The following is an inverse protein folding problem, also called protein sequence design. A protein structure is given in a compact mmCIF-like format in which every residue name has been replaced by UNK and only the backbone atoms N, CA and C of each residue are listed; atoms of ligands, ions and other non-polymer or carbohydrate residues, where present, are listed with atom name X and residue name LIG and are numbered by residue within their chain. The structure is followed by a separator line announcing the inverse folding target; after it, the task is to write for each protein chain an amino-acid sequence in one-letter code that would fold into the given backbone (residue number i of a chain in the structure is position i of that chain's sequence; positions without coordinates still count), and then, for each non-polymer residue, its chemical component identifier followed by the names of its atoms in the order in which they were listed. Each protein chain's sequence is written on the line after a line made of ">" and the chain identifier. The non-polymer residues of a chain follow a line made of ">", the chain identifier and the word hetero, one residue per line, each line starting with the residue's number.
data_IF_625095318932
#
_entry.id   IF_625095318932
#
_cell.length_a   1.000
_cell.length_b   1.000
_cell.length_c   1.000
_cell.angle_alpha   90.00
_cell.angle_beta   90.00
_cell.angle_gamma   90.00
#
_symmetry.space_group_name_H-M   'P 1'
#
loop_
_entity.id
_entity.type
_entity.pdbx_description
1 polymer ?
#
# COMPACT_ATOMS: atom_id res chain seq x y z
N UNK A 1 -7.77 22.35 0.08
CA UNK A 1 -7.80 21.21 -0.72
C UNK A 1 -6.39 20.30 -0.69
N UNK A 2 -6.28 20.25 -0.46
CA UNK A 2 -4.48 20.03 -0.09
C UNK A 2 -3.78 18.82 0.94
N UNK A 3 -4.62 18.05 2.36
CA UNK A 3 -4.24 17.68 2.97
C UNK A 3 -4.06 15.27 2.32
N UNK A 4 -4.54 15.65 1.78
CA UNK A 4 -4.50 13.81 0.44
C UNK A 4 -3.63 13.70 0.56
N UNK A 5 -3.02 14.52 -0.68
CA UNK A 5 -1.96 14.40 -1.67
C UNK A 5 -0.72 14.30 -0.64
N UNK A 6 -0.64 15.10 0.38
CA UNK A 6 0.36 14.72 1.32
C UNK A 6 1.01 13.27 1.92
N UNK A 7 -0.64 13.11 2.69
CA UNK A 7 -0.44 11.76 3.24
C UNK A 7 0.68 10.51 2.65
N UNK A 8 -0.32 10.51 1.01
CA UNK A 8 1.07 9.61 0.28
C UNK A 8 2.00 9.64 -0.24
N UNK A 9 2.27 10.96 -0.65
CA UNK A 9 3.45 11.16 -0.76
C UNK A 9 4.54 11.73 0.40
N UNK A 10 3.92 12.14 1.88
CA UNK A 10 4.55 10.87 2.92
C UNK A 10 5.02 9.73 2.84
N UNK A 11 4.12 9.07 3.32
CA UNK A 11 4.40 7.84 3.23
C UNK A 11 5.06 7.10 2.44
N UNK A 12 5.03 7.29 1.06
CA UNK A 12 5.99 6.97 -0.30
C UNK A 12 7.48 7.74 0.04
N UNK A 13 7.81 8.92 0.56
CA UNK A 13 8.82 9.48 0.88
C UNK A 13 9.54 8.74 2.46
N UNK A 14 8.50 8.40 3.25
CA UNK A 14 9.22 7.54 4.49
C UNK A 14 9.68 6.45 4.20
N UNK A 15 8.74 5.33 3.54
CA UNK A 15 8.91 3.89 2.97
C UNK A 15 10.48 4.13 1.85
N UNK A 16 10.72 5.26 0.83
CA UNK A 16 11.61 5.24 -0.20
C UNK A 16 12.53 5.86 0.10
N UNK A 17 12.67 7.05 1.58
CA UNK A 17 13.62 7.46 2.57
C UNK A 17 14.69 6.33 2.46
N UNK A 18 16.22 6.69 2.24
CA UNK A 18 17.50 6.00 2.96
C UNK A 18 17.13 5.55 4.06
N UNK A 19 17.92 4.59 5.02
CA UNK A 19 17.67 3.80 5.59
C UNK A 19 18.05 4.67 6.89
N UNK A 20 18.99 5.24 6.72
CA UNK A 20 19.84 5.82 7.63
C UNK A 20 19.25 7.40 7.34
N UNK A 21 18.04 7.53 6.86
CA UNK A 21 17.44 9.11 6.94
C UNK A 21 16.10 9.02 8.07
N UNK A 22 16.99 9.80 9.16
CA UNK A 22 15.94 9.32 10.45
C UNK A 22 14.41 10.38 10.58
N UNK A 23 13.58 9.47 10.33
CA UNK A 23 12.18 10.00 10.40
C UNK A 23 11.90 10.27 12.12
N UNK A 24 11.88 11.57 12.80
CA UNK A 24 11.34 10.94 14.44
C UNK A 24 10.42 11.23 14.75
N UNK A 25 10.02 10.68 16.23
CA UNK A 25 8.87 10.02 16.45
C UNK A 25 7.22 10.33 16.16
N UNK A 26 7.94 11.68 16.72
CA UNK A 26 6.90 13.30 16.04
C UNK A 26 6.50 12.76 14.92
N UNK A 27 7.14 12.78 13.46
CA UNK A 27 7.02 12.62 12.22
C UNK A 27 5.83 11.58 12.08
N UNK A 28 6.44 10.22 12.89
CA UNK A 28 5.62 9.09 12.60
C UNK A 28 4.09 9.23 13.45
N UNK A 29 4.35 9.73 14.49
CA UNK A 29 3.15 10.46 15.17
C UNK A 29 1.43 11.02 14.98
N UNK A 30 2.34 12.42 13.82
CA UNK A 30 1.30 12.86 13.00
C UNK A 30 1.25 12.74 11.71
N UNK A 31 1.62 11.08 11.78
CA UNK A 31 1.11 10.19 10.85
C UNK A 31 0.20 9.03 10.97
N UNK A 32 0.11 9.08 12.41
CA UNK A 32 -0.76 7.84 13.01
C UNK A 32 0.39 6.39 12.87
N UNK A 33 1.59 6.94 12.97
CA UNK A 33 2.40 5.49 12.80
C UNK A 33 3.40 5.10 13.90
N UNK A 34 3.35 3.92 14.03
CA UNK A 34 4.74 4.09 15.34
C UNK A 34 5.70 3.26 14.76
N UNK A 35 6.97 3.51 15.49
CA UNK A 35 8.00 2.97 15.27
C UNK A 35 8.25 1.74 14.25
N UNK A 36 7.40 0.90 15.07
CA UNK A 36 7.26 -0.46 14.05
C UNK A 36 6.43 -0.89 12.66
N UNK A 37 5.63 0.14 12.63
CA UNK A 37 4.96 0.24 11.35
C UNK A 37 5.83 0.98 10.25
N UNK A 38 6.95 1.90 10.83
CA UNK A 38 7.71 2.18 9.60
C UNK A 38 8.82 0.84 9.55
N UNK A 39 9.15 0.54 10.44
CA UNK A 39 10.34 -0.58 9.86
C UNK A 39 9.70 -1.94 9.00
N UNK A 40 8.12 -2.37 8.83
CA UNK A 40 7.10 -3.39 8.74
C UNK A 40 6.68 -2.66 7.71
N UNK A 41 6.79 -1.53 6.77
CA UNK A 41 6.74 -1.21 5.66
C UNK A 41 7.87 -0.87 5.36
N UNK A 42 8.92 -0.82 5.66
CA UNK A 42 9.74 -0.50 4.93
C UNK A 42 11.08 -2.21 4.52
N UNK A 43 9.88 -2.96 5.47
CA UNK A 43 10.52 -4.58 5.07
C UNK A 43 9.78 -5.37 3.79
N UNK A 44 8.67 -4.62 4.01
CA UNK A 44 7.88 -5.01 2.78
C UNK A 44 8.14 -5.50 1.49
N UNK A 45 7.99 -6.03 0.82
CA UNK A 45 8.39 -6.91 -0.71
C UNK A 45 8.72 -5.61 -1.62
N UNK A 46 8.95 -5.23 -2.76
CA UNK A 46 9.68 -3.98 -3.36
C UNK A 46 8.23 -3.82 -4.35
N UNK A 47 7.78 -2.86 -4.42
CA UNK A 47 6.97 -2.58 -5.90
C UNK A 47 5.51 -2.70 -4.90
N UNK A 48 5.25 -2.83 -4.01
CA UNK A 48 3.75 -3.08 -3.04
C UNK A 48 2.80 -2.12 -3.23
N UNK A 49 3.23 -0.70 -3.94
CA UNK A 49 2.40 0.54 -4.06
C UNK A 49 1.78 -0.18 -5.41
N UNK A 50 2.55 -0.43 -6.07
CA UNK A 50 2.13 -0.99 -7.49
C UNK A 50 1.08 -2.23 -7.81
N UNK A 51 1.73 -3.25 -6.82
CA UNK A 51 0.77 -4.11 -7.06
C UNK A 51 -0.58 -3.95 -6.32
N UNK A 52 -0.47 -3.02 -5.38
CA UNK A 52 -1.92 -2.78 -4.31
C UNK A 52 -2.73 -2.00 -5.86
N UNK A 53 -2.06 -0.94 -6.22
CA UNK A 53 -3.21 -0.05 -7.55
C UNK A 53 -3.37 -1.28 -8.43
N UNK A 54 -2.37 -2.08 -9.01
CA UNK A 54 -2.98 -3.18 -10.32
C UNK A 54 -4.00 -4.00 -9.40
N UNK A 55 -4.05 -4.62 -8.12
CA UNK A 55 -5.26 -5.11 -7.81
C UNK A 55 -6.11 -4.56 -7.50
N UNK A 56 -6.44 -3.37 -6.62
CA UNK A 56 -7.44 -2.80 -6.68
C UNK A 56 -8.16 -2.17 -8.08
N UNK A 57 -7.42 -1.94 -9.40
CA UNK A 57 -8.40 -1.83 -10.52
C UNK A 57 -8.85 -3.23 -11.32
N UNK A 58 -8.65 -4.29 -10.56
CA UNK A 58 -9.79 -4.91 -11.07
C UNK A 58 -10.82 -5.27 -10.34
N UNK A 59 -10.92 -4.96 -8.74
CA UNK A 59 -12.42 -4.63 -8.54
C UNK A 59 -12.77 -3.02 -8.96
N UNK A 60 -12.14 -2.68 -9.91
CA UNK A 60 -12.53 -1.31 -10.03
C UNK A 60 -12.67 0.00 -9.33
N UNK A 61 -11.45 -0.35 -8.08
CA UNK A 61 -11.18 0.97 -7.55
C UNK A 61 -10.03 1.97 -8.51
N UNK A 62 -10.08 2.98 -8.36
CA UNK A 62 -8.80 3.51 -8.56
C UNK A 62 -8.40 4.36 -7.50
N UNK A 63 -6.86 4.76 -7.47
CA UNK A 63 -6.52 5.34 -6.92
C UNK A 63 -7.05 6.44 -5.83
N UNK A 64 -7.61 7.21 -6.54
CA UNK A 64 -8.86 8.19 -5.53
C UNK A 64 -9.57 7.56 -4.06
N UNK A 65 -9.71 6.18 -5.16
CA UNK A 65 -10.90 5.72 -4.02
C UNK A 65 -10.49 4.99 -2.95
N UNK A 66 -8.95 4.33 -3.03
CA UNK A 66 -8.28 4.05 -1.84
C UNK A 66 -8.08 5.21 -0.63
N UNK A 67 -7.47 6.44 -1.96
CA UNK A 67 -7.17 8.08 -0.92
C UNK A 67 -8.17 7.95 -0.14
N UNK A 68 -9.30 7.73 -0.23
CA UNK A 68 -10.29 8.55 0.31
C UNK A 68 -10.55 7.39 1.81
N UNK A 69 -9.77 6.15 1.87
CA UNK A 69 -9.76 5.50 3.17
C UNK A 69 -8.46 5.41 3.48
N UNK A 70 -8.11 6.54 3.82
CA UNK A 70 -6.45 6.56 4.48
C UNK A 70 -6.63 5.70 5.65
N UNK A 71 -7.49 4.97 6.71
CA UNK A 71 -7.47 4.21 7.14
C UNK A 71 -6.95 2.94 7.51
N UNK A 72 -7.21 2.39 5.89
CA UNK A 72 -7.00 1.55 5.11
C UNK A 72 -5.43 0.90 4.81
N UNK A 73 -5.07 2.08 4.85
CA UNK A 73 -3.61 2.28 3.66
C UNK A 73 -2.09 1.15 4.64
N UNK A 74 -2.68 1.19 5.48
CA UNK A 74 -1.52 0.69 6.86
C UNK A 74 -1.77 -0.74 7.02
N UNK A 75 -2.90 -1.29 6.87
CA UNK A 75 -3.63 -2.69 6.76
C UNK A 75 -3.04 -2.91 4.92
N UNK A 76 -3.46 -2.61 4.22
CA UNK A 76 -2.99 -2.95 2.88
C UNK A 76 -1.87 -2.89 2.19
N UNK A 77 -1.17 -2.05 2.69
CA UNK A 77 0.39 -2.40 2.74
C UNK A 77 0.60 -3.37 2.99
N UNK A 78 0.19 -3.46 4.94
CA UNK A 78 1.36 -4.53 5.62
C UNK A 78 0.76 -6.05 4.99
N UNK A 79 -0.51 -6.10 4.68
CA UNK A 79 -0.87 -7.59 3.74
C UNK A 79 -0.42 -7.53 2.91
N UNK A 80 -0.27 -6.36 1.88
CA UNK A 80 0.59 -6.83 0.30
C UNK A 80 2.21 -6.80 0.34
N UNK A 81 2.42 -6.58 1.44
CA UNK A 81 4.06 -6.01 1.75
C UNK A 81 4.86 -7.43 2.01
N UNK A 82 3.75 -8.22 2.27
CA UNK A 82 3.73 -9.78 3.50
C UNK A 82 3.60 -11.04 2.33
N UNK A 83 2.98 -10.71 2.05
CA UNK A 83 2.52 -11.64 0.70
C UNK A 83 3.70 -12.17 0.52
N UNK A 84 3.19 -13.26 0.14
CA UNK A 84 4.16 -14.86 -0.62
C UNK A 84 3.62 -14.96 -1.97
N UNK A 85 3.07 -13.86 -2.65
CA UNK A 85 2.64 -13.88 -3.91
C UNK A 85 3.23 -12.47 -4.73
N UNK A 86 4.18 -11.72 -4.19
CA UNK A 86 4.79 -10.36 -4.78
C UNK A 86 5.11 -10.88 -6.32
N UNK A 87 6.11 -12.09 -6.23
CA UNK A 87 6.82 -12.74 -7.26
C UNK A 87 5.58 -12.80 -7.99
N UNK A 88 4.90 -13.41 -7.96
CA UNK A 88 3.26 -13.52 -9.36
C UNK A 88 2.87 -12.39 -9.62
N UNK A 89 2.51 -11.18 -8.54
CA UNK A 89 2.00 -10.06 -9.03
C UNK A 89 2.60 -9.33 -9.81
N UNK A 90 4.01 -8.75 -9.84
CA UNK A 90 5.18 -8.63 -10.25
C UNK A 90 5.22 -9.30 -11.81
N UNK A 91 5.16 -10.47 -11.92
CA UNK A 91 5.22 -11.19 -13.26
C UNK A 91 4.13 -10.64 -14.27
N UNK A 92 2.98 -10.86 -13.55
CA UNK A 92 1.60 -10.85 -14.27
C UNK A 92 1.26 -9.15 -14.17
N UNK A 93 1.75 -8.35 -13.88
CA UNK A 93 1.82 -6.63 -13.98
C UNK A 93 2.55 -6.55 -14.99
N UNK A 94 4.06 -6.86 -15.64
CA UNK A 94 5.15 -7.02 -16.26
C UNK A 94 4.31 -7.64 -18.12
N UNK A 95 3.96 -8.72 -17.75
CA UNK A 95 3.50 -9.46 -19.04
C UNK A 95 1.37 -8.77 -19.19
N UNK A 96 1.04 -7.78 -18.97
CA UNK A 96 -0.23 -7.34 -18.66
C UNK A 96 -1.36 -8.40 -18.47
N UNK A 97 -1.18 -9.14 -17.58
CA UNK A 97 -1.88 -10.61 -17.26
C UNK A 97 -2.52 -10.23 -15.79
N UNK A 98 -3.92 -10.50 -15.53
CA UNK A 98 -4.36 -10.77 -14.34
C UNK A 98 -3.89 -11.17 -13.34
N UNK A 99 -3.96 -10.25 -12.27
CA UNK A 99 -3.32 -10.66 -11.00
C UNK A 99 -4.39 -11.68 -10.35
N UNK A 100 -3.77 -12.76 -9.98
CA UNK A 100 -4.36 -13.79 -8.67
C UNK A 100 -5.47 -13.10 -7.94
N UNK A 101 -6.71 -13.35 -7.69
CA UNK A 101 -7.64 -12.36 -7.01
C UNK A 101 -7.61 -13.05 -5.43
N UNK A 102 -7.78 -14.41 -5.96
CA UNK A 102 -8.26 -15.64 -4.86
C UNK A 102 -6.81 -15.96 -3.97
N UNK A 103 -5.82 -15.42 -4.32
CA UNK A 103 -4.78 -15.58 -3.71
C UNK A 103 -3.98 -14.10 -2.87
N UNK A 104 -4.55 -13.01 -2.93
CA UNK A 104 -4.59 -11.83 -2.67
C UNK A 104 -5.19 -11.36 -1.23
N UNK A 105 -4.22 -11.52 -0.32
CA UNK A 105 -5.27 -11.43 0.96
C UNK A 105 -5.77 -10.32 1.43
N UNK A 106 -5.77 -8.96 0.02
CA UNK A 106 -6.53 -7.63 0.18
C UNK A 106 -7.89 -8.01 -0.31
N UNK A 107 -8.05 -8.69 -1.01
CA UNK A 107 -9.47 -9.14 -2.24
C UNK A 107 -10.42 -9.06 -1.18
N UNK A 108 -10.65 -9.65 -0.37
CA UNK A 108 -12.03 -9.07 0.85
C UNK A 108 -12.13 -7.41 1.06
N UNK A 109 -11.04 -6.36 1.20
CA UNK A 109 -10.99 -5.03 1.49
C UNK A 109 -11.27 -4.29 0.26
N UNK A 110 -10.57 -4.78 -1.08
CA UNK A 110 -11.23 -4.13 -2.18
C UNK A 110 -12.43 -4.47 -2.47
N UNK A 111 -13.08 -5.92 -2.14
CA UNK A 111 -14.48 -5.64 -2.51
C UNK A 111 -15.56 -5.18 -1.70
N UNK A 112 -15.05 -4.86 -0.20
CA UNK A 112 -16.33 -4.32 0.46
C UNK A 112 -15.88 -2.52 -0.05
N UNK A 113 -14.60 -2.12 -0.40
CA UNK A 113 -14.75 -0.92 -0.72
C UNK A 113 -15.34 -0.75 -2.38
N UNK A 114 -15.38 -1.50 -2.99
CA UNK A 114 -16.66 -1.50 -4.01
C UNK A 114 -17.92 -1.90 -4.42
N UNK A 115 -18.17 -2.45 -3.09
CA UNK A 115 -19.55 -2.54 -2.94
C UNK A 115 -20.40 -1.15 -1.50
N UNK A 116 -19.79 -0.09 -1.12
CA UNK A 116 -19.91 1.40 -0.23
C UNK A 116 -19.94 2.11 -1.16
#
# INVERSE_FOLDING_TARGET
>A
MSGYKDFFQRIARIVNAPRDESISDLELSDLGLSRADLAMLRSGAPDARARILSMASQFGLSENDLNAHPELSLELAEKCGHCRQAKTCRDAIRSGDRLPQEKCPNSGLYQALSEG
#
